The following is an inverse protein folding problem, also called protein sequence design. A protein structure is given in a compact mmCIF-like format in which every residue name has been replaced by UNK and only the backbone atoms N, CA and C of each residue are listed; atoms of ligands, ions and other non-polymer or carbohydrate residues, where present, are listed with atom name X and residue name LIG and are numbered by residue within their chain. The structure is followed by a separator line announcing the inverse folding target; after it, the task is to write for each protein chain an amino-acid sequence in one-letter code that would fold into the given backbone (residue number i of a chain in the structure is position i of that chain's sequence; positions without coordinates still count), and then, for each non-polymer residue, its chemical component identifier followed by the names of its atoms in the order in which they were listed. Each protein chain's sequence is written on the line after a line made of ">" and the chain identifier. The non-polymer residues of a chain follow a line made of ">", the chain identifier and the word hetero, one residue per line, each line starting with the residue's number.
data_IF_038345087904
#
_entry.id   IF_038345087904
#
_cell.length_a   1.000
_cell.length_b   1.000
_cell.length_c   1.000
_cell.angle_alpha   90.00
_cell.angle_beta   90.00
_cell.angle_gamma   90.00
#
_symmetry.space_group_name_H-M   'P 1'
#
loop_
_entity.id
_entity.type
_entity.pdbx_description
1 polymer ?
#
# COMPACT_ATOMS: atom_id res chain seq x y z
N UNK A 1 -58.37 -12.69 14.10
CA UNK A 1 -57.46 -11.53 14.19
C UNK A 1 -58.40 -10.92 12.61
N UNK A 2 -58.22 -9.62 12.43
CA UNK A 2 -58.99 -8.83 11.22
C UNK A 2 -57.89 -8.83 10.08
N UNK A 3 -58.61 -9.07 8.76
CA UNK A 3 -57.69 -9.03 7.79
C UNK A 3 -56.61 -8.27 7.97
N UNK A 4 -56.37 -6.70 8.39
CA UNK A 4 -55.38 -5.99 8.79
C UNK A 4 -54.31 -6.29 9.69
N UNK A 5 -54.50 -6.66 10.39
CA UNK A 5 -53.97 -7.25 11.68
C UNK A 5 -52.97 -8.21 11.29
N UNK A 6 -53.54 -9.31 10.31
CA UNK A 6 -52.77 -10.50 9.79
C UNK A 6 -51.16 -10.02 8.53
N UNK A 7 -52.06 -8.86 7.89
CA UNK A 7 -51.05 -8.14 7.06
C UNK A 7 -50.33 -7.36 7.89
N UNK A 8 -50.48 -6.61 8.48
CA UNK A 8 -49.30 -5.93 9.83
C UNK A 8 -48.25 -6.87 10.36
N UNK A 9 -48.84 -8.22 11.04
CA UNK A 9 -47.83 -9.02 11.74
C UNK A 9 -47.27 -9.66 10.35
N UNK A 10 -46.96 -9.88 9.46
CA UNK A 10 -46.59 -10.60 7.79
C UNK A 10 -45.77 -9.48 8.02
N UNK A 11 -46.29 -8.20 7.51
CA UNK A 11 -45.37 -6.99 7.07
C UNK A 11 -43.75 -6.32 8.37
N UNK A 12 -44.17 -7.11 9.71
CA UNK A 12 -43.56 -6.89 10.70
C UNK A 12 -42.66 -7.77 10.54
N UNK A 13 -42.94 -9.55 10.62
CA UNK A 13 -41.64 -10.34 10.15
C UNK A 13 -41.28 -10.18 9.00
N UNK A 14 -41.70 -9.84 8.17
CA UNK A 14 -40.85 -9.40 7.05
C UNK A 14 -40.14 -8.50 7.24
N UNK A 15 -40.23 -7.21 7.91
CA UNK A 15 -39.17 -6.43 8.38
C UNK A 15 -37.80 -6.74 9.21
N UNK A 16 -38.60 -7.71 10.62
CA UNK A 16 -37.52 -8.44 11.47
C UNK A 16 -36.40 -9.19 10.18
N UNK A 17 -36.78 -9.98 9.45
CA UNK A 17 -36.34 -10.95 9.00
C UNK A 17 -35.21 -9.86 7.20
N UNK A 18 -35.83 -8.75 7.44
CA UNK A 18 -34.88 -7.91 6.41
C UNK A 18 -34.09 -7.14 7.38
N UNK A 19 -34.27 -6.36 8.46
CA UNK A 19 -33.85 -5.62 9.67
C UNK A 19 -32.34 -6.22 10.51
N UNK A 20 -32.98 -7.75 10.42
CA UNK A 20 -31.67 -8.73 11.59
C UNK A 20 -30.75 -9.12 10.60
N UNK A 21 -30.85 -8.34 8.94
CA UNK A 21 -29.64 -8.72 7.36
C UNK A 21 -28.44 -9.06 8.05
N UNK A 22 -27.44 -8.29 9.04
CA UNK A 22 -26.31 -8.88 9.26
C UNK A 22 -26.12 -10.28 10.04
N UNK A 23 -27.33 -10.91 10.49
CA UNK A 23 -26.95 -12.40 10.56
C UNK A 23 -26.47 -13.50 9.68
N UNK A 24 -27.14 -13.12 8.82
CA UNK A 24 -27.34 -14.46 7.93
C UNK A 24 -27.07 -13.95 6.66
N UNK A 25 -27.02 -12.99 6.26
CA UNK A 25 -26.07 -12.41 4.79
C UNK A 25 -24.91 -13.21 4.77
N UNK A 26 -24.07 -13.27 5.72
CA UNK A 26 -22.39 -13.90 5.19
C UNK A 26 -22.59 -15.49 5.60
N UNK A 27 -24.00 -16.32 5.25
CA UNK A 27 -24.50 -17.39 5.20
C UNK A 27 -24.88 -17.49 4.05
N UNK A 28 -25.27 -16.33 3.14
CA UNK A 28 -26.09 -16.99 1.92
C UNK A 28 -25.12 -16.07 0.49
N UNK A 29 -24.21 -15.12 0.76
CA UNK A 29 -22.90 -14.74 0.08
C UNK A 29 -21.85 -16.18 0.81
N UNK A 30 -21.23 -16.54 0.10
CA UNK A 30 -19.91 -17.90 0.64
C UNK A 30 -18.87 -16.79 0.97
N UNK A 31 -18.64 -16.85 2.48
CA UNK A 31 -18.13 -16.29 3.20
C UNK A 31 -17.07 -16.82 3.38
N UNK A 32 -16.21 -16.89 2.22
CA UNK A 32 -14.50 -17.14 1.75
C UNK A 32 -13.93 -15.93 1.26
N UNK A 33 -14.46 -15.10 0.49
CA UNK A 33 -13.46 -14.02 -0.21
C UNK A 33 -13.67 -12.85 0.80
N UNK A 34 -12.96 -12.80 1.91
CA UNK A 34 -12.80 -11.36 2.44
C UNK A 34 -11.53 -10.83 1.12
N UNK A 35 -12.48 -9.57 0.74
CA UNK A 35 -11.48 -8.80 -0.25
C UNK A 35 -10.19 -8.13 1.18
N UNK A 36 -9.23 -7.57 0.45
CA UNK A 36 -8.45 -7.08 1.21
C UNK A 36 -8.83 -5.57 1.53
N UNK A 37 -8.47 -4.58 2.64
CA UNK A 37 -8.98 -3.29 2.51
C UNK A 37 -8.48 -2.40 1.93
N UNK A 38 -7.42 -2.78 1.13
CA UNK A 38 -6.48 -1.86 0.15
C UNK A 38 -6.78 -2.43 -0.74
N UNK A 39 -7.02 -1.07 -1.62
CA UNK A 39 -6.87 -0.90 -3.37
C UNK A 39 -5.43 -0.54 -3.63
N UNK A 40 -5.06 -1.53 -5.36
CA UNK A 40 -3.96 -1.19 -5.88
C UNK A 40 -4.17 -1.08 -7.31
N UNK A 41 -3.11 0.05 -7.51
CA UNK A 41 -3.14 0.43 -8.92
C UNK A 41 -1.60 -0.42 -9.65
N UNK A 42 -1.98 -0.38 -10.98
CA UNK A 42 -0.24 -0.85 -11.50
C UNK A 42 -0.06 0.49 -12.84
N UNK A 43 0.97 0.76 -12.19
CA UNK A 43 1.24 1.96 -13.50
C UNK A 43 2.34 1.10 -14.70
N UNK A 44 2.16 1.25 -15.91
CA UNK A 44 3.20 0.95 -16.57
C UNK A 44 4.66 1.72 -16.45
N UNK A 45 5.79 1.65 -16.81
CA UNK A 45 6.98 2.39 -16.46
C UNK A 45 7.49 2.52 -17.54
N UNK A 46 8.01 3.56 -18.65
CA UNK A 46 8.51 3.72 -20.06
C UNK A 46 10.12 4.37 -18.96
N UNK A 47 10.65 3.35 -19.25
CA UNK A 47 12.27 3.83 -18.96
C UNK A 47 13.31 4.48 -19.45
N UNK A 48 12.40 5.05 -21.07
CA UNK A 48 13.20 6.43 -21.59
C UNK A 48 12.40 7.74 -21.54
N UNK A 49 11.37 7.48 -20.55
CA UNK A 49 10.31 8.74 -19.95
C UNK A 49 10.99 9.20 -18.47
N UNK A 50 10.85 10.49 -18.10
CA UNK A 50 11.91 10.83 -17.08
C UNK A 50 11.36 11.24 -16.21
N UNK A 51 9.67 11.23 -16.38
CA UNK A 51 8.72 11.63 -15.09
C UNK A 51 8.31 9.51 -14.57
N UNK A 52 9.00 8.75 -15.65
CA UNK A 52 8.51 7.42 -15.15
C UNK A 52 9.76 6.83 -14.12
N UNK A 53 10.90 7.51 -14.75
CA UNK A 53 11.64 7.24 -13.60
C UNK A 53 11.99 7.66 -12.54
N UNK A 54 11.00 8.63 -11.96
CA UNK A 54 11.13 9.27 -11.02
C UNK A 54 10.11 8.34 -10.20
N UNK A 55 8.59 8.36 -10.95
CA UNK A 55 7.56 7.43 -10.12
C UNK A 55 8.43 6.27 -9.81
N UNK A 56 9.23 5.53 -10.75
CA UNK A 56 9.98 4.33 -10.46
C UNK A 56 10.91 4.14 -9.10
N UNK A 57 11.65 5.09 -9.61
CA UNK A 57 12.87 5.39 -7.90
C UNK A 57 12.13 5.80 -6.64
N UNK A 58 10.97 6.67 -6.92
CA UNK A 58 10.00 6.64 -5.39
C UNK A 58 9.27 5.36 -4.88
N UNK A 59 8.53 4.79 -6.29
CA UNK A 59 8.33 3.54 -5.51
C UNK A 59 8.70 2.26 -4.94
N UNK A 60 9.60 1.78 -5.38
CA UNK A 60 10.95 0.73 -4.85
C UNK A 60 11.92 0.65 -4.68
N UNK A 61 12.06 2.16 -4.89
CA UNK A 61 14.01 2.75 -4.42
C UNK A 61 13.78 2.63 -2.99
N UNK A 62 13.29 2.48 -2.14
CA UNK A 62 13.33 2.85 -0.45
C UNK A 62 14.30 1.83 0.23
N UNK A 63 14.36 0.47 -0.50
CA UNK A 63 15.36 -0.45 -0.05
C UNK A 63 16.77 -0.18 -0.18
N UNK A 64 17.03 0.09 -1.71
CA UNK A 64 18.58 0.57 -2.47
C UNK A 64 18.82 1.54 -1.98
N UNK A 65 18.05 2.85 -1.65
CA UNK A 65 18.63 4.11 -2.03
C UNK A 65 18.13 4.83 -0.37
N UNK A 66 19.36 5.39 0.18
CA UNK A 66 19.24 5.88 1.29
C UNK A 66 19.26 7.93 0.99
N UNK A 67 18.04 8.08 1.85
CA UNK A 67 18.20 9.76 1.84
C UNK A 67 19.03 10.09 3.13
N UNK A 68 20.52 11.12 2.44
CA UNK A 68 21.35 11.31 3.38
C UNK A 68 20.53 12.12 4.86
N UNK A 69 19.69 13.03 4.59
CA UNK A 69 18.60 13.73 5.39
C UNK A 69 18.21 13.26 6.08
N UNK A 70 17.45 12.21 5.91
CA UNK A 70 16.68 11.40 6.78
C UNK A 70 17.64 10.45 7.37
N UNK A 71 18.82 9.71 6.93
CA UNK A 71 20.21 9.34 7.71
C UNK A 71 20.55 10.32 8.81
N UNK A 72 20.48 11.64 8.48
CA UNK A 72 20.97 12.54 10.14
C UNK A 72 20.11 12.53 10.86
N UNK A 73 18.65 12.67 10.27
CA UNK A 73 17.59 12.64 10.92
C UNK A 73 17.10 10.78 11.68
N UNK A 74 17.65 10.30 11.16
CA UNK A 74 17.25 8.57 12.22
C UNK A 74 17.66 8.79 13.56
N UNK A 75 16.65 8.35 14.28
CA UNK A 75 16.85 7.67 15.85
C UNK A 75 16.63 6.37 15.79
N UNK A 76 17.82 5.46 15.49
CA UNK A 76 18.16 4.22 15.16
C UNK A 76 18.05 3.77 17.02
N UNK A 77 17.70 3.10 16.94
CA UNK A 77 17.55 2.27 18.26
C UNK A 77 18.53 0.81 18.30
N UNK A 78 19.84 1.39 19.72
CA UNK A 78 20.91 0.20 19.44
C UNK A 78 20.71 -0.86 19.95
N UNK A 79 20.78 -1.91 18.96
CA UNK A 79 20.37 -3.33 19.61
C UNK A 79 21.05 -4.11 20.44
N UNK A 80 21.88 -3.40 21.26
CA UNK A 80 22.65 -3.72 22.45
C UNK A 80 22.88 -2.63 23.37
N UNK A 81 22.21 -1.30 23.35
CA UNK A 81 22.20 0.09 23.95
C UNK A 81 21.07 0.34 24.22
N UNK A 82 21.34 1.12 26.01
CA UNK A 82 20.05 1.87 26.08
C UNK A 82 20.05 3.32 25.52
N UNK A 83 20.76 3.66 25.01
CA UNK A 83 20.55 5.12 24.08
C UNK A 83 20.31 4.86 22.89
N UNK A 84 19.77 5.86 22.32
CA UNK A 84 19.07 6.24 21.42
C UNK A 84 20.53 6.51 20.21
N UNK A 85 20.64 6.10 19.04
CA UNK A 85 21.88 6.56 18.08
C UNK A 85 21.70 7.65 17.46
N UNK A 86 21.63 8.70 16.72
CA UNK A 86 21.28 9.73 15.88
C UNK A 86 22.76 9.29 15.13
N UNK A 87 22.93 8.90 13.66
CA UNK A 87 24.08 8.86 13.16
C UNK A 87 24.31 10.06 11.85
N UNK A 88 24.09 11.35 12.83
CA UNK A 88 24.58 12.27 12.42
C UNK A 88 26.06 12.61 11.63
N UNK A 89 26.71 11.39 12.90
CA UNK A 89 28.66 11.64 12.31
C UNK A 89 28.74 10.97 11.24
N UNK A 90 27.75 9.77 10.88
CA UNK A 90 28.07 8.87 9.48
C UNK A 90 27.05 10.01 7.90
N UNK A 91 26.03 10.34 8.17
CA UNK A 91 25.21 11.36 7.42
C UNK A 91 26.69 12.67 6.83
N UNK A 92 26.96 13.14 8.18
CA UNK A 92 28.58 13.83 7.64
C UNK A 92 28.93 13.76 6.68
N UNK A 93 29.96 12.04 7.39
CA UNK A 93 30.62 11.82 6.46
C UNK A 93 30.13 11.13 4.84
N UNK A 94 29.32 10.83 4.46
CA UNK A 94 28.65 10.45 3.59
C UNK A 94 28.22 12.01 2.58
N UNK A 95 27.52 12.78 3.29
CA UNK A 95 27.43 14.45 2.77
C UNK A 95 28.74 14.62 2.28
N UNK A 96 29.54 15.07 2.58
CA UNK A 96 31.40 15.04 2.10
C UNK A 96 31.83 14.10 1.05
N UNK A 97 31.35 12.67 1.58
CA UNK A 97 31.52 11.97 0.03
C UNK A 97 30.95 12.19 -0.97
N UNK A 98 29.71 12.71 -1.15
CA UNK A 98 29.00 13.60 -1.93
C UNK A 98 29.76 14.44 -2.79
N UNK A 99 29.92 15.51 -1.73
CA UNK A 99 30.87 16.70 -2.33
C UNK A 99 32.27 16.16 -3.22
N UNK A 100 33.06 15.69 -2.72
CA UNK A 100 34.07 15.42 -2.97
C UNK A 100 34.67 14.00 -3.07
N UNK A 101 33.74 13.57 -3.91
CA UNK A 101 34.16 11.61 -4.31
C UNK A 101 34.00 10.63 -3.12
N UNK A 102 34.57 11.17 -1.99
CA UNK A 102 35.44 10.47 -1.27
C UNK A 102 35.29 11.35 0.58
N UNK A 103 35.15 10.30 1.29
CA UNK A 103 35.34 10.96 2.73
C UNK A 103 35.91 9.78 3.54
N UNK A 104 36.28 9.78 4.82
CA UNK A 104 36.93 8.98 5.67
C UNK A 104 36.38 9.70 7.19
N UNK A 105 36.31 8.34 8.02
CA UNK A 105 36.22 8.73 9.59
C UNK A 105 37.15 7.16 10.32
N UNK A 106 37.44 7.78 11.10
CA UNK A 106 37.98 6.86 12.48
C UNK A 106 37.38 6.51 13.50
N UNK A 107 35.84 7.73 13.52
CA UNK A 107 34.77 7.43 14.73
C UNK A 107 34.06 5.82 14.49
N UNK A 108 34.04 5.17 15.60
CA UNK A 108 33.77 3.68 15.60
C UNK A 108 32.24 3.15 15.19
N UNK A 109 31.48 4.30 15.67
CA UNK A 109 30.20 4.58 15.24
C UNK A 109 29.57 4.62 13.86
N UNK A 110 30.17 5.99 13.43
CA UNK A 110 30.19 6.22 12.33
C UNK A 110 30.67 5.22 11.40
N UNK A 111 31.63 4.48 11.52
CA UNK A 111 32.11 3.62 10.62
C UNK A 111 31.13 2.31 10.80
N UNK A 112 30.73 2.29 11.82
CA UNK A 112 29.89 0.66 11.49
C UNK A 112 28.19 1.34 10.90
N UNK A 113 27.72 2.36 11.29
CA UNK A 113 26.73 3.26 10.20
C UNK A 113 26.79 2.81 8.75
N UNK A 114 28.12 3.73 8.61
CA UNK A 114 28.54 3.36 7.36
C UNK A 114 28.91 2.45 6.18
N UNK A 115 29.15 1.62 6.94
CA UNK A 115 29.38 0.28 6.64
C UNK A 115 28.05 -1.10 6.87
N UNK A 116 27.61 -0.65 7.46
CA UNK A 116 25.65 -1.21 7.28
C UNK A 116 25.39 -0.31 6.25
N UNK A 117 24.85 0.66 5.73
CA UNK A 117 24.35 1.69 5.00
C UNK A 117 24.69 1.06 3.61
N UNK A 118 26.45 1.47 3.49
CA UNK A 118 26.61 0.37 2.08
C UNK A 118 26.47 -0.70 1.87
N UNK A 119 25.94 -1.58 2.94
CA UNK A 119 25.88 -3.41 2.73
C UNK A 119 24.55 -3.18 2.39
N UNK A 120 23.36 -2.58 2.80
CA UNK A 120 21.90 -2.51 2.14
C UNK A 120 21.04 -1.53 1.02
N UNK A 121 22.40 -0.76 1.23
CA UNK A 121 21.72 0.40 -0.36
C UNK A 121 22.62 0.80 -1.27
N UNK A 122 22.59 0.23 -2.28
CA UNK A 122 23.51 1.01 -3.36
C UNK A 122 23.91 2.18 -3.62
N UNK A 123 22.64 2.90 -3.69
CA UNK A 123 22.41 4.44 -3.99
C UNK A 123 22.52 5.44 -2.68
N UNK A 124 22.65 6.13 -2.39
CA UNK A 124 22.31 7.62 -1.68
C UNK A 124 22.06 8.80 -2.43
N UNK A 125 21.09 9.77 -2.39
CA UNK A 125 19.97 10.28 -2.58
C UNK A 125 20.65 11.84 -1.46
N UNK A 126 20.76 13.05 -2.68
CA UNK A 126 21.37 14.08 -1.46
C UNK A 126 20.23 15.57 -2.33
N UNK A 127 19.35 16.26 -1.36
CA UNK A 127 18.84 17.36 -1.86
C UNK A 127 17.17 17.43 -2.01
N UNK A 128 16.67 18.12 -1.05
CA UNK A 128 15.10 18.29 -1.20
C UNK A 128 14.11 18.68 -2.44
N UNK A 129 14.89 19.68 -3.51
CA UNK A 129 13.86 19.85 -4.63
C UNK A 129 15.07 19.30 -5.80
N UNK A 130 16.11 19.31 -5.56
CA UNK A 130 17.26 18.78 -6.94
C UNK A 130 17.71 17.40 -6.44
N UNK A 131 16.91 16.42 -6.26
CA UNK A 131 17.65 14.92 -5.82
C UNK A 131 18.80 14.67 -6.68
N UNK A 132 20.08 14.79 -6.17
CA UNK A 132 21.14 14.01 -6.80
C UNK A 132 21.52 12.75 -6.28
N UNK A 133 21.85 11.61 -6.88
CA UNK A 133 21.98 10.59 -6.78
C UNK A 133 23.34 10.36 -6.38
N UNK A 134 24.09 8.74 -6.10
CA UNK A 134 25.71 8.93 -5.86
C UNK A 134 25.70 7.30 -5.67
N UNK A 135 26.27 6.52 -6.38
CA UNK A 135 26.41 5.09 -6.04
C UNK A 135 27.66 5.62 -4.75
N UNK A 136 27.01 4.32 -3.75
CA UNK A 136 28.46 4.59 -2.28
C UNK A 136 28.81 3.06 -2.02
N UNK A 137 30.21 3.54 -2.07
CA UNK A 137 30.53 2.11 -1.80
C UNK A 137 31.59 2.58 -0.48
N UNK A 138 31.49 1.12 0.43
CA UNK A 138 32.50 1.93 1.79
C UNK A 138 33.71 0.59 1.87
N UNK A 139 34.86 1.15 2.22
CA UNK A 139 35.73 0.01 2.70
C UNK A 139 36.60 -0.14 3.78
N UNK A 140 37.19 -0.21 4.18
CA UNK A 140 37.69 -0.63 6.13
C UNK A 140 38.61 -0.35 5.64
N UNK A 141 39.90 0.06 6.45
CA UNK A 141 41.48 -0.02 6.78
C UNK A 141 41.51 0.34 7.45
N UNK A 142 42.06 -0.96 8.59
CA UNK A 142 42.30 -0.64 10.14
C UNK A 142 41.14 0.23 11.08
N UNK A 143 41.39 1.43 12.05
CA UNK A 143 40.53 1.56 11.95
C UNK A 143 39.60 2.80 11.50
N UNK A 144 39.62 3.03 10.27
CA UNK A 144 39.32 3.46 9.39
C UNK A 144 38.51 3.24 8.97
N UNK A 145 37.25 4.02 8.08
CA UNK A 145 36.30 3.80 6.61
C UNK A 145 36.41 4.77 6.24
N UNK A 146 36.57 4.57 4.98
CA UNK A 146 36.53 5.38 3.78
C UNK A 146 34.85 5.01 3.26
N UNK A 147 34.74 6.17 2.59
CA UNK A 147 33.49 6.04 1.45
C UNK A 147 33.69 6.77 0.48
N UNK A 148 33.30 6.00 -0.45
CA UNK A 148 33.29 7.03 -1.72
C UNK A 148 32.14 7.20 -2.50
N UNK A 149 32.05 8.35 -3.03
CA UNK A 149 30.55 8.69 -3.65
C UNK A 149 30.76 8.60 -5.14
N UNK A 150 30.17 8.45 -6.44
CA UNK A 150 30.29 8.24 -7.47
C UNK A 150 28.68 8.94 -8.22
N UNK A 151 28.90 10.31 -8.60
CA UNK A 151 27.69 10.27 -9.10
C UNK A 151 27.23 9.95 -9.86
N UNK A 152 25.55 9.54 -9.78
CA UNK A 152 24.99 8.47 -10.37
C UNK A 152 23.67 9.17 -11.12
N UNK A 153 23.40 9.10 -12.49
CA UNK A 153 22.01 9.48 -13.28
C UNK A 153 20.74 8.62 -12.86
N UNK A 154 19.47 9.82 -12.66
CA UNK A 154 17.95 8.47 -12.28
C UNK A 154 18.37 7.76 -12.70
N UNK A 155 18.66 7.40 -14.32
CA UNK A 155 18.72 6.73 -15.37
C UNK A 155 19.05 5.48 -15.05
N UNK A 156 20.48 5.27 -14.47
CA UNK A 156 21.34 4.35 -14.05
C UNK A 156 20.57 3.68 -12.38
N UNK A 157 19.83 4.84 -11.70
CA UNK A 157 19.54 4.18 -10.58
C UNK A 157 18.33 3.02 -11.00
N UNK A 158 16.95 4.19 -11.91
CA UNK A 158 15.76 3.62 -12.50
C UNK A 158 16.42 2.08 -12.66
N UNK A 159 17.25 1.81 -13.74
CA UNK A 159 17.74 0.40 -14.47
C UNK A 159 18.57 -0.51 -13.50
N UNK A 160 18.86 0.02 -12.37
CA UNK A 160 19.67 -0.81 -11.20
C UNK A 160 18.30 -1.53 -10.97
N UNK A 161 16.71 -0.26 -9.86
CA UNK A 161 15.96 -1.24 -9.28
C UNK A 161 15.22 -2.42 -10.52
N UNK A 162 15.08 -2.35 -11.40
CA UNK A 162 14.66 -2.71 -12.54
C UNK A 162 15.62 -4.06 -12.89
N UNK A 163 16.71 -4.28 -12.57
CA UNK A 163 17.36 -5.36 -13.08
C UNK A 163 17.51 -5.83 -11.94
N UNK A 164 17.34 -5.60 -10.47
CA UNK A 164 17.79 -6.26 -9.17
C UNK A 164 16.49 -6.49 -9.13
N UNK A 165 15.12 -6.04 -8.82
CA UNK A 165 14.28 -6.04 -8.20
C UNK A 165 12.85 -6.91 -9.01
N UNK A 166 13.41 -7.39 -10.33
CA UNK A 166 12.32 -7.48 -11.11
C UNK A 166 11.50 -8.51 -10.72
N UNK A 167 10.46 -8.73 -10.80
CA UNK A 167 9.55 -10.17 -11.07
C UNK A 167 9.18 -10.75 -11.72
N UNK A 168 9.53 -11.61 -12.47
CA UNK A 168 8.88 -12.13 -13.88
C UNK A 168 7.50 -12.33 -13.85
N UNK A 169 6.24 -12.19 -14.67
CA UNK A 169 5.29 -12.05 -14.70
C UNK A 169 5.14 -13.79 -14.63
N UNK A 170 5.71 -14.54 -15.38
CA UNK A 170 5.71 -16.06 -15.47
C UNK A 170 6.09 -16.55 -14.26
N UNK A 171 7.19 -16.35 -13.61
CA UNK A 171 7.14 -16.51 -12.33
C UNK A 171 6.81 -16.66 -11.49
N UNK A 172 5.66 -15.95 -11.28
CA UNK A 172 4.87 -15.29 -10.23
C UNK A 172 3.47 -16.50 -10.15
N UNK A 173 2.92 -17.34 -8.83
CA UNK A 173 1.83 -18.23 -8.87
C UNK A 173 0.55 -17.87 -9.62
N UNK A 174 -0.37 -18.67 -10.02
CA UNK A 174 -1.40 -18.82 -10.69
C UNK A 174 -2.31 -17.10 -10.15
N UNK A 175 -2.16 -17.34 -9.13
CA UNK A 175 -3.16 -16.22 -7.98
C UNK A 175 -2.66 -15.30 -8.16
N UNK A 176 -1.71 -14.98 -7.95
CA UNK A 176 -0.66 -13.60 -8.40
C UNK A 176 -0.62 -13.25 -9.78
N UNK A 177 -0.37 -13.70 -10.72
CA UNK A 177 -0.89 -13.27 -12.12
C UNK A 177 -2.10 -12.95 -11.81
N UNK A 178 -3.14 -13.57 -12.16
CA UNK A 178 -4.61 -13.40 -12.06
C UNK A 178 -4.80 -11.86 -11.37
N UNK A 179 -4.09 -11.49 -10.07
CA UNK A 179 -4.36 -10.43 -9.69
C UNK A 179 -3.98 -9.07 -10.15
N UNK A 180 -2.01 -9.72 -10.88
CA UNK A 180 -1.74 -8.56 -11.74
C UNK A 180 -2.67 -8.32 -12.94
N UNK A 181 -3.18 -9.22 -13.52
CA UNK A 181 -3.95 -8.68 -14.68
C UNK A 181 -5.13 -8.13 -14.33
N UNK A 182 -6.23 -8.36 -12.88
CA UNK A 182 -6.92 -7.53 -12.70
C UNK A 182 -6.54 -6.10 -12.59
N UNK A 183 -5.73 -5.90 -11.78
CA UNK A 183 -5.04 -4.86 -11.59
C UNK A 183 -4.60 -3.72 -12.34
N UNK A 184 -3.65 -4.66 -14.01
CA UNK A 184 -3.21 -3.91 -14.59
C UNK A 184 -4.50 -3.37 -15.73
N UNK A 185 -5.89 -4.34 -15.85
CA UNK A 185 -6.90 -4.05 -16.52
C UNK A 185 -8.30 -3.01 -15.94
N UNK A 186 -7.77 -2.89 -14.74
CA UNK A 186 -8.54 -2.27 -13.36
C UNK A 186 -7.98 -0.29 -14.04
N UNK A 187 -6.55 -0.29 -14.38
CA UNK A 187 -6.10 0.71 -14.40
C UNK A 187 -6.18 1.57 -13.46
N UNK A 188 -6.45 3.09 -13.31
CA UNK A 188 -6.58 3.99 -12.47
C UNK A 188 -8.04 4.01 -11.83
N UNK A 189 -8.50 2.99 -11.89
CA UNK A 189 -9.95 2.91 -10.88
C UNK A 189 -9.99 1.87 -9.90
N UNK A 190 -8.33 1.36 -9.76
CA UNK A 190 -7.86 0.97 -8.71
C UNK A 190 -8.33 -0.89 -8.56
N UNK A 191 -7.81 -1.88 -7.85
CA UNK A 191 -8.22 -3.37 -7.63
C UNK A 191 -8.17 -3.86 -6.71
N UNK A 192 -9.07 -4.11 -6.12
CA UNK A 192 -9.39 -4.70 -4.66
C UNK A 192 -9.23 -6.19 -4.82
N UNK A 193 -7.91 -6.67 -4.46
CA UNK A 193 -7.38 -8.13 -4.27
C UNK A 193 -8.22 -9.03 -3.39
N UNK A 194 -8.20 -10.07 -3.18
CA UNK A 194 -8.85 -10.94 -2.58
C UNK A 194 -7.45 -11.75 -1.78
N UNK A 195 -7.98 -11.34 -0.42
CA UNK A 195 -6.65 -11.92 0.51
C UNK A 195 -6.07 -13.01 0.69
N UNK A 196 -6.15 -13.97 -0.90
CA UNK A 196 -5.59 -15.05 -0.93
C UNK A 196 -4.63 -14.68 -2.45
N UNK A 197 -4.58 -13.11 -3.05
CA UNK A 197 -4.04 -12.89 -3.82
C UNK A 197 -2.39 -12.15 -3.91
N UNK A 198 -2.54 -11.61 -2.17
CA UNK A 198 -1.17 -11.04 -2.04
C UNK A 198 -0.27 -9.83 -2.70
N UNK A 199 -1.17 -8.80 -3.39
CA UNK A 199 0.13 -8.20 -4.14
C UNK A 199 0.55 -7.24 -3.62
N UNK A 200 0.13 -7.22 -2.04
CA UNK A 200 1.20 -6.65 -1.07
C UNK A 200 2.85 -6.69 -1.08
N UNK A 201 3.08 -8.37 -1.37
CA UNK A 201 4.15 -8.86 -2.01
C UNK A 201 5.03 -8.40 -3.07
N UNK A 202 4.29 -7.57 -3.95
CA UNK A 202 4.88 -6.93 -5.26
C UNK A 202 5.34 -5.75 -5.21
N UNK A 203 4.59 -4.95 -3.97
CA UNK A 203 4.59 -3.10 -3.61
C UNK A 203 6.11 -2.96 -4.12
N UNK A 204 6.89 -3.70 -3.62
CA UNK A 204 8.45 -3.19 -3.24
C UNK A 204 9.13 -3.89 -4.57
N UNK A 205 8.70 -4.15 -5.86
CA UNK A 205 8.67 -5.10 -7.06
C UNK A 205 8.30 -4.19 -8.26
N UNK A 206 9.35 -4.86 -9.00
CA UNK A 206 8.86 -4.48 -10.62
C UNK A 206 8.26 -5.41 -11.20
N UNK A 207 7.18 -5.81 -11.79
CA UNK A 207 6.77 -6.47 -12.14
C UNK A 207 6.83 -6.70 -13.51
N UNK A 208 7.74 -7.46 -14.42
CA UNK A 208 8.26 -7.56 -15.90
C UNK A 208 6.96 -8.87 -16.61
N UNK A 209 6.32 -7.83 -17.56
CA UNK A 209 5.12 -8.70 -18.58
C UNK A 209 5.20 -8.14 -19.68
N UNK A 210 5.59 -9.16 -20.72
CA UNK A 210 5.25 -8.42 -21.92
C UNK A 210 6.50 -7.39 -22.20
N UNK A 211 7.59 -7.45 -21.85
CA UNK A 211 8.70 -6.44 -22.01
C UNK A 211 8.14 -5.34 -21.23
N UNK A 212 7.15 -5.30 -21.05
CA UNK A 212 6.51 -4.42 -20.41
C UNK A 212 6.90 -4.19 -18.43
N UNK A 213 7.21 -2.69 -17.60
CA UNK A 213 8.03 -3.12 -16.51
C UNK A 213 6.28 -2.22 -15.79
N UNK A 214 5.78 -3.20 -14.77
CA UNK A 214 4.93 -2.95 -14.11
C UNK A 214 5.08 -2.40 -12.50
N UNK A 215 5.17 -1.08 -12.06
CA UNK A 215 4.58 -0.88 -11.00
C UNK A 215 3.09 -1.05 -10.06
N UNK A 216 3.12 -2.07 -9.03
CA UNK A 216 2.23 -2.06 -8.31
C UNK A 216 2.35 -1.30 -7.34
N UNK A 217 1.56 -1.05 -6.69
CA UNK A 217 1.35 0.03 -5.35
C UNK A 217 0.12 0.02 -4.91
N UNK A 218 -0.22 0.18 -3.60
CA UNK A 218 -1.07 1.02 -2.69
C UNK A 218 -1.89 2.29 -2.99
N UNK A 219 -3.38 2.60 -3.49
CA UNK A 219 -3.48 3.38 -3.88
C UNK A 219 -4.87 4.08 -3.40
N UNK A 220 -5.07 3.23 -1.97
CA UNK A 220 -6.40 3.43 -1.05
C UNK A 220 -6.58 2.65 -0.32
N UNK A 221 -7.31 2.84 0.75
CA UNK A 221 -8.09 2.06 1.59
C UNK A 221 -9.47 2.17 1.58
N UNK A 222 -10.09 1.20 2.11
CA UNK A 222 -11.76 0.76 1.13
C UNK A 222 -12.48 1.93 2.28
N UNK A 223 -11.67 2.56 3.48
CA UNK A 223 -12.70 3.41 4.13
C UNK A 223 -12.84 4.74 3.35
N UNK A 224 -12.41 4.82 2.14
CA UNK A 224 -13.14 5.60 1.03
C UNK A 224 -14.40 5.20 0.73
N UNK A 225 -15.48 5.74 1.44
CA UNK A 225 -16.86 5.25 1.20
C UNK A 225 -17.54 5.30 -0.76
N UNK A 226 -16.53 5.34 -1.51
CA UNK A 226 -16.95 5.28 -2.71
C UNK A 226 -18.56 4.01 -3.08
N UNK A 227 -19.53 4.52 -3.76
CA UNK A 227 -20.95 3.61 -4.02
C UNK A 227 -20.41 2.03 -4.52
N UNK A 228 -20.19 1.25 -3.98
CA UNK A 228 -19.70 -0.11 -4.62
C UNK A 228 -21.29 -0.44 -4.81
N UNK A 229 -21.32 -1.53 -5.66
CA UNK A 229 -22.44 -2.25 -6.07
C UNK A 229 -22.91 -3.24 -5.17
N UNK A 230 -22.04 -3.78 -4.27
CA UNK A 230 -22.35 -4.62 -2.90
C UNK A 230 -23.10 -4.04 -1.98
N UNK A 231 -22.80 -2.12 -1.66
CA UNK A 231 -23.20 -1.59 -0.74
C UNK A 231 -24.08 -1.16 -0.80
N UNK A 232 -25.03 -0.68 -2.47
CA UNK A 232 -25.86 -0.15 -2.69
C UNK A 232 -26.88 -1.20 -2.64
N UNK A 233 -26.54 -2.05 -2.70
CA UNK A 233 -27.93 -3.87 -2.36
C UNK A 233 -27.81 -4.11 -1.46
N UNK A 234 -27.39 -3.82 -0.06
CA UNK A 234 -27.40 -3.47 1.37
C UNK A 234 -27.86 -1.74 2.00
N UNK A 235 -27.55 -1.18 1.35
CA UNK A 235 -28.96 -0.31 1.51
C UNK A 235 -29.95 -0.38 1.19
N UNK A 236 -30.46 -0.87 -0.41
CA UNK A 236 -32.21 -0.81 -1.05
C UNK A 236 -32.44 -1.75 0.33
N UNK A 237 -31.95 -2.94 0.28
CA UNK A 237 -32.38 -4.01 1.25
C UNK A 237 -32.65 -3.17 2.82
N UNK A 238 -32.26 -2.49 3.45
CA UNK A 238 -32.39 -1.82 4.10
C UNK A 238 -33.36 -0.78 4.29
N UNK A 239 -33.30 0.03 3.12
CA UNK A 239 -34.65 1.19 3.22
C UNK A 239 -35.61 0.24 2.48
N UNK A 240 -35.88 -1.12 2.18
CA UNK A 240 -37.00 -1.61 1.67
C UNK A 240 -37.28 -2.28 3.45
N UNK A 241 -36.61 -3.01 4.30
CA UNK A 241 -36.77 -3.25 5.68
C UNK A 241 -37.43 -2.10 6.53
N UNK A 242 -36.76 -1.07 6.16
CA UNK A 242 -37.25 0.23 6.80
C UNK A 242 -38.73 0.77 6.37
N UNK A 243 -39.56 0.74 4.63
CA UNK A 243 -40.26 1.00 4.63
C UNK A 243 -41.52 0.19 4.90
N UNK A 244 -40.99 -1.26 4.75
CA UNK A 244 -41.92 -2.40 5.46
C UNK A 244 -42.09 -2.36 6.81
N UNK A 245 -41.25 -1.61 7.48
CA UNK A 245 -41.26 -1.53 9.09
C UNK A 245 -42.51 -0.02 9.52
N UNK A 246 -42.41 1.09 8.70
CA UNK A 246 -43.23 1.49 8.31
C UNK A 246 -44.53 1.50 8.42
N UNK A 247 -44.76 0.51 6.82
CA UNK A 247 -45.84 0.86 6.82
C UNK A 247 -46.83 -0.85 7.66
N UNK A 248 -45.87 -0.94 8.33
CA UNK A 248 -46.58 -2.40 9.55
C UNK A 248 -47.11 -1.32 10.78
N UNK A 249 -46.42 -0.30 11.52
CA UNK A 249 -46.26 0.63 12.47
C UNK A 249 -48.00 1.56 12.01
N UNK A 250 -47.66 1.92 10.61
CA UNK A 250 -48.88 2.58 10.11
C UNK A 250 -50.49 2.32 10.02
N UNK A 251 -50.16 0.31 9.89
CA UNK A 251 -51.51 -0.31 9.90
C UNK A 251 -51.79 -0.96 11.48
N UNK A 252 -50.64 -0.73 12.05
CA UNK A 252 -51.00 -0.80 13.42
C UNK A 252 -51.70 0.04 13.93
N UNK A 253 -51.48 0.88 14.12
CA UNK A 253 -52.15 2.61 14.55
C UNK A 253 -53.80 2.49 14.03
N UNK A 254 -53.84 2.45 12.54
CA UNK A 254 -55.09 2.05 11.79
C UNK A 254 -56.05 1.26 11.99
N UNK A 255 -55.12 0.25 12.65
CA UNK A 255 -56.15 -1.04 13.24
C UNK A 255 -56.97 -0.53 15.00
N UNK A 256 -56.23 0.09 15.16
CA UNK A 256 -56.31 0.48 16.74
C UNK A 256 -56.82 1.67 17.03
N UNK A 257 -57.20 3.07 15.82
CA UNK A 257 -58.14 3.89 15.99
C UNK A 257 -59.35 2.79 15.93
N UNK A 258 -60.14 2.52 16.78
CA UNK A 258 -61.29 1.91 16.44
C UNK A 258 -62.11 3.37 16.18
N UNK A 259 -63.58 3.75 15.57
CA UNK A 259 -64.18 4.72 15.35
C UNK A 259 -64.88 4.72 16.61
N UNK A 260 -64.93 5.94 17.50
CA UNK A 260 -65.58 6.12 18.20
C UNK A 260 -66.95 6.18 18.06
N UNK A 261 -68.00 5.80 18.12
CA UNK A 261 -69.85 6.00 17.90
C UNK A 261 -69.75 6.52 19.30
#
# INVERSE_FOLDING_TARGET
>A
MSARARRAAVLALLAAVLLVNPVYVPHLVDAEESASGTTYDASAVDLANAGDRERLVYAVGQDDVVDVNDLAEANEHAVYGDEYRVPEAAAGVLERATENGTASTSDADASFTLRRVAANHEFAVVGDDSQRYYRIDAAASGNETSVTATEATREAVARYLVHHDAVLYASLPEHQRAAVDAVVEAGDTGYMPESGERLWELTDSVVVRDDTYYVVQPSGVADDFGPSPRGFARLALNAVGALAFLAALVLTVLAYRRPER
#
